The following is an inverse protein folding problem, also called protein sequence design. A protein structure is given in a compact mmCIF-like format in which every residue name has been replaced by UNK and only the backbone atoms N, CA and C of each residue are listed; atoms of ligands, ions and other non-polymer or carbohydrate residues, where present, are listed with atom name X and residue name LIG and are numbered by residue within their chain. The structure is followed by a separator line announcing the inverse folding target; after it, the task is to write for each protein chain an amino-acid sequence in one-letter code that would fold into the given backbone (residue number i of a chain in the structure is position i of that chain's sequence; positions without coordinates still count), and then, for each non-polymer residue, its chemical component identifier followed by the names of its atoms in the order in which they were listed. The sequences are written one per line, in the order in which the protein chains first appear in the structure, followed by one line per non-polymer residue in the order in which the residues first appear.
data_IF_183156748000
#
_entry.id   IF_183156748000
#
_cell.length_a   1.000
_cell.length_b   1.000
_cell.length_c   1.000
_cell.angle_alpha   90.00
_cell.angle_beta   90.00
_cell.angle_gamma   90.00
#
_symmetry.space_group_name_H-M   'P 1'
#
loop_
_entity.id
_entity.type
_entity.pdbx_description
1 polymer ?
#
# COMPACT_ATOMS: atom_id res chain seq x y z
N UNK A 1 -29.02 52.31 -17.87
CA UNK A 1 -29.90 53.02 -16.71
C UNK A 1 -30.86 52.67 -16.44
N UNK A 2 -30.95 52.63 -14.92
CA UNK A 2 -31.61 52.58 -13.56
C UNK A 2 -30.67 51.97 -12.77
N UNK A 3 -30.42 52.65 -11.82
CA UNK A 3 -29.74 52.55 -10.04
C UNK A 3 -30.96 52.78 -9.39
N UNK A 4 -30.56 51.37 -8.54
CA UNK A 4 -32.04 51.44 -7.60
C UNK A 4 -30.41 51.37 -6.02
N UNK A 5 -30.93 52.79 -5.09
CA UNK A 5 -30.80 52.73 -3.82
C UNK A 5 -31.29 52.16 -2.96
N UNK A 6 -30.89 50.97 -2.33
CA UNK A 6 -31.37 50.68 -1.01
C UNK A 6 -31.08 50.85 0.41
N UNK A 7 -31.78 51.67 1.02
CA UNK A 7 -31.44 52.93 2.27
C UNK A 7 -31.13 51.80 3.37
N UNK A 8 -30.37 52.09 4.11
CA UNK A 8 -29.62 52.16 5.71
C UNK A 8 -30.81 52.53 6.43
N UNK A 9 -31.10 51.51 7.22
CA UNK A 9 -32.22 51.70 8.31
C UNK A 9 -31.10 51.54 9.71
N UNK A 10 -30.77 52.06 10.20
CA UNK A 10 -29.97 52.36 11.92
C UNK A 10 -31.11 52.10 12.79
N UNK A 11 -31.06 50.64 13.55
CA UNK A 11 -32.21 50.63 14.66
C UNK A 11 -31.01 50.63 15.90
N UNK A 12 -30.74 52.38 16.65
CA UNK A 12 -30.75 52.04 17.84
C UNK A 12 -31.29 51.56 19.22
N UNK A 13 -30.67 50.64 20.24
CA UNK A 13 -31.42 49.97 21.20
C UNK A 13 -30.87 50.16 21.96
N UNK A 14 -31.95 50.82 23.05
CA UNK A 14 -31.06 51.00 24.58
C UNK A 14 -30.38 50.19 25.60
N UNK A 15 -29.38 50.67 25.87
CA UNK A 15 -28.34 50.27 26.94
C UNK A 15 -29.74 49.94 28.31
N UNK A 16 -29.71 49.00 28.82
CA UNK A 16 -30.38 48.91 30.08
C UNK A 16 -29.08 48.27 30.84
N UNK A 17 -28.57 48.71 32.08
CA UNK A 17 -27.65 48.86 33.15
C UNK A 17 -28.64 47.58 34.02
N UNK A 18 -28.39 46.75 34.29
CA UNK A 18 -28.46 45.93 35.89
C UNK A 18 -27.70 45.63 36.12
N UNK A 19 -27.43 46.21 37.07
CA UNK A 19 -26.05 45.70 38.16
C UNK A 19 -27.17 44.62 39.30
N UNK A 20 -26.65 43.59 39.46
CA UNK A 20 -26.97 43.11 40.80
C UNK A 20 -26.70 41.13 40.78
N UNK A 21 -25.94 40.47 41.19
CA UNK A 21 -26.00 39.59 42.09
C UNK A 21 -24.35 38.69 41.84
N UNK A 22 -23.54 38.85 42.86
CA UNK A 22 -22.47 37.74 42.79
C UNK A 22 -23.58 36.22 42.69
N UNK A 23 -22.99 35.34 41.82
CA UNK A 23 -23.39 33.76 42.56
C UNK A 23 -22.07 33.07 41.58
N UNK A 24 -21.20 32.88 42.51
CA UNK A 24 -19.57 31.99 41.96
C UNK A 24 -20.68 30.52 41.64
N UNK A 25 -21.01 30.35 40.31
CA UNK A 25 -20.68 29.11 39.77
C UNK A 25 -19.78 29.22 38.75
N UNK A 26 -18.84 28.76 39.05
CA UNK A 26 -17.83 28.09 38.47
C UNK A 26 -18.23 26.92 37.13
N UNK A 27 -18.94 27.61 36.18
CA UNK A 27 -18.87 26.83 35.12
C UNK A 27 -17.45 27.05 34.21
N UNK A 28 -16.85 26.04 34.47
CA UNK A 28 -15.78 25.61 33.34
C UNK A 28 -16.32 25.09 31.82
N UNK A 29 -15.90 26.29 31.31
CA UNK A 29 -16.17 25.74 29.97
C UNK A 29 -15.28 24.84 29.60
N UNK A 30 -15.38 23.79 29.48
CA UNK A 30 -14.92 22.55 28.86
C UNK A 30 -15.31 23.19 27.27
N UNK A 31 -14.16 23.50 26.63
CA UNK A 31 -13.96 23.17 25.45
C UNK A 31 -14.27 22.13 24.60
N UNK A 32 -15.36 21.95 23.68
CA UNK A 32 -14.97 20.33 23.50
C UNK A 32 -13.88 20.04 23.03
N UNK A 33 -13.50 18.34 22.68
CA UNK A 33 -12.01 18.15 22.75
C UNK A 33 -12.07 18.12 21.17
N UNK A 34 -10.73 18.45 20.95
CA UNK A 34 -10.46 18.65 19.70
C UNK A 34 -10.49 17.75 18.84
N UNK A 35 -10.79 17.75 17.48
CA UNK A 35 -11.31 16.53 16.27
C UNK A 35 -10.30 15.61 16.03
N UNK A 36 -10.47 14.11 17.04
CA UNK A 36 -9.36 13.45 16.71
C UNK A 36 -9.40 13.14 14.84
N UNK A 37 -8.07 13.48 14.29
CA UNK A 37 -7.47 13.26 13.02
C UNK A 37 -6.57 11.94 12.75
N UNK A 38 -7.65 11.29 12.34
CA UNK A 38 -6.56 9.89 11.84
C UNK A 38 -5.13 10.33 10.62
N UNK A 39 -4.19 9.51 11.14
CA UNK A 39 -2.94 9.70 10.32
C UNK A 39 -3.36 9.56 9.01
N UNK A 40 -2.16 10.09 8.14
CA UNK A 40 -2.70 10.13 6.94
C UNK A 40 -1.48 9.18 6.17
N UNK A 41 -1.94 8.34 5.21
CA UNK A 41 -0.91 8.41 4.52
C UNK A 41 0.77 8.85 3.98
N UNK A 42 1.87 8.18 3.87
CA UNK A 42 3.09 9.01 3.46
C UNK A 42 3.32 8.49 2.26
N UNK A 43 4.17 9.01 2.16
CA UNK A 43 4.78 9.25 0.25
C UNK A 43 6.33 8.90 -0.15
N UNK A 44 6.31 7.56 -0.41
CA UNK A 44 7.47 6.78 -0.33
C UNK A 44 8.66 7.78 -0.61
N UNK A 45 10.36 7.76 -0.64
CA UNK A 45 11.22 8.38 -1.61
C UNK A 45 12.15 7.59 -1.76
N UNK A 46 12.86 6.62 -0.94
CA UNK A 46 13.74 6.03 -1.36
C UNK A 46 13.76 4.31 -0.49
N UNK A 47 14.55 3.55 -1.30
CA UNK A 47 14.55 3.32 -3.21
C UNK A 47 13.54 3.45 -3.30
N UNK A 48 13.59 3.47 -4.68
CA UNK A 48 12.95 4.45 -5.42
C UNK A 48 12.06 2.83 -5.68
N UNK A 49 10.96 2.75 -6.59
CA UNK A 49 9.90 1.85 -6.79
C UNK A 49 10.97 1.29 -8.09
N UNK A 50 10.57 0.06 -8.45
CA UNK A 50 11.82 -0.72 -9.51
C UNK A 50 13.17 -0.36 -9.81
N UNK A 51 13.98 0.11 -8.20
CA UNK A 51 15.21 0.07 -8.50
C UNK A 51 15.96 -0.78 -8.42
N UNK A 52 16.53 -0.81 -9.58
CA UNK A 52 17.51 -2.23 -9.88
C UNK A 52 18.93 -2.39 -9.38
N UNK A 53 19.44 -2.88 -8.96
CA UNK A 53 20.99 -3.06 -8.93
C UNK A 53 21.45 -1.92 -7.61
N UNK A 54 20.71 -2.10 -6.78
CA UNK A 54 20.77 -1.49 -5.31
C UNK A 54 22.13 -0.89 -4.43
N UNK A 55 23.05 -0.63 -4.46
CA UNK A 55 24.53 -1.62 -3.59
C UNK A 55 24.27 -1.57 -2.11
N UNK A 56 25.35 -2.04 -1.86
CA UNK A 56 25.26 -2.33 -0.01
C UNK A 56 24.42 -3.31 0.45
N UNK A 57 24.46 -3.70 1.39
CA UNK A 57 23.67 -4.83 2.36
C UNK A 57 22.46 -3.75 3.18
N UNK A 58 23.54 -2.32 3.88
CA UNK A 58 22.73 -1.10 4.61
C UNK A 58 21.49 -0.37 3.99
N UNK A 59 20.63 -0.50 3.40
CA UNK A 59 19.63 0.01 2.69
C UNK A 59 19.40 1.21 3.59
N UNK A 60 19.03 2.41 3.08
CA UNK A 60 18.27 3.64 4.04
C UNK A 60 17.25 3.76 3.17
N UNK A 61 16.25 3.79 4.13
CA UNK A 61 14.93 3.64 3.47
C UNK A 61 14.27 5.19 3.71
N UNK A 62 13.46 6.47 3.37
CA UNK A 62 13.65 7.64 2.97
C UNK A 62 11.37 7.64 2.48
N UNK A 63 11.39 8.36 3.56
CA UNK A 63 9.91 8.82 3.02
C UNK A 63 9.47 10.57 3.74
N UNK A 64 8.63 11.16 3.61
CA UNK A 64 7.69 11.65 3.32
C UNK A 64 7.19 12.25 4.74
N UNK A 65 7.33 13.11 5.72
CA UNK A 65 6.08 13.27 6.84
C UNK A 65 4.91 13.32 6.29
N UNK A 66 3.75 12.58 7.23
CA UNK A 66 2.67 12.43 6.86
C UNK A 66 1.54 13.09 8.23
N UNK A 67 0.51 13.75 7.84
CA UNK A 67 -0.02 14.74 8.75
C UNK A 67 -0.68 13.37 9.97
N UNK A 68 -1.03 14.20 11.31
CA UNK A 68 -1.10 13.50 12.44
C UNK A 68 -0.77 12.49 12.76
N UNK A 69 0.68 11.93 12.09
CA UNK A 69 1.42 10.73 12.65
C UNK A 69 2.51 10.74 13.47
N UNK A 70 2.21 10.07 14.51
CA UNK A 70 3.68 10.31 15.79
C UNK A 70 4.45 8.83 15.30
N UNK A 71 4.12 7.98 14.50
CA UNK A 71 5.13 7.11 14.52
C UNK A 71 4.96 6.21 13.19
N UNK A 72 5.61 5.67 12.99
CA UNK A 72 6.08 4.91 11.47
C UNK A 72 6.67 3.26 11.58
N UNK A 73 5.61 2.83 10.95
CA UNK A 73 6.11 1.03 10.60
C UNK A 73 6.56 0.86 9.72
N UNK A 74 7.99 0.70 9.31
CA UNK A 74 8.44 0.10 7.73
C UNK A 74 8.28 -1.33 8.11
N UNK A 75 7.61 -1.69 6.71
CA UNK A 75 7.42 -3.00 6.95
C UNK A 75 8.74 -3.75 5.45
N UNK A 76 10.18 -4.44 5.86
CA UNK A 76 10.17 -4.58 4.69
C UNK A 76 10.38 -6.44 4.15
N UNK A 77 9.76 -6.59 2.79
CA UNK A 77 9.73 -7.85 2.97
C UNK A 77 10.13 -8.69 1.45
N UNK A 78 11.10 -9.77 2.09
CA UNK A 78 11.76 -10.62 1.10
C UNK A 78 11.22 -11.11 0.19
N UNK A 79 11.64 -11.08 -1.61
CA UNK A 79 10.22 -11.41 -1.89
C UNK A 79 10.22 -12.92 -2.22
N UNK A 80 11.98 -13.86 -2.21
CA UNK A 80 12.22 -15.15 -2.24
C UNK A 80 11.79 -15.83 -1.05
N UNK A 81 12.15 -14.91 0.25
CA UNK A 81 11.80 -16.09 0.95
C UNK A 81 10.48 -15.70 2.18
N UNK A 82 9.85 -14.56 1.70
CA UNK A 82 8.54 -14.18 2.33
C UNK A 82 8.49 -13.86 3.45
N UNK A 83 10.32 -13.70 4.25
CA UNK A 83 10.10 -13.48 5.28
C UNK A 83 10.56 -11.64 5.41
N UNK A 84 9.60 -10.72 6.86
CA UNK A 84 9.73 -9.47 7.27
C UNK A 84 10.11 -8.63 7.68
N UNK A 85 10.70 -7.79 8.12
CA UNK A 85 11.47 -6.89 9.05
C UNK A 85 10.43 -5.82 8.77
N UNK A 86 9.62 -5.91 10.34
CA UNK A 86 9.19 -4.64 10.61
C UNK A 86 9.65 -3.85 11.69
N UNK A 87 9.72 -2.81 11.90
CA UNK A 87 10.71 -1.85 12.34
C UNK A 87 9.79 -0.19 12.85
N UNK A 88 9.54 0.02 13.63
CA UNK A 88 8.96 1.44 14.15
C UNK A 88 10.19 2.81 14.69
N UNK A 89 9.58 3.74 14.12
CA UNK A 89 10.30 4.97 14.81
C UNK A 89 9.32 6.35 14.19
N UNK A 90 10.13 7.18 14.88
CA UNK A 90 9.25 8.50 14.47
C UNK A 90 10.53 9.14 13.66
N UNK A 91 11.16 8.95 13.05
CA UNK A 91 11.96 9.61 11.87
C UNK A 91 11.21 9.40 10.64
N UNK A 92 11.53 9.84 9.66
CA UNK A 92 11.03 9.39 8.12
C UNK A 92 12.62 8.99 7.57
N UNK A 93 13.64 8.75 7.82
CA UNK A 93 14.57 7.59 7.56
C UNK A 93 14.74 6.51 8.56
N UNK A 94 15.39 5.20 8.20
CA UNK A 94 16.13 4.55 8.74
C UNK A 94 16.98 3.48 7.94
N UNK A 95 17.69 2.98 8.23
CA UNK A 95 18.91 1.91 7.86
C UNK A 95 18.39 0.80 8.35
N UNK A 96 18.21 -0.55 7.50
CA UNK A 96 17.91 -1.77 7.39
C UNK A 96 19.07 -2.31 6.56
N UNK A 97 19.73 -3.39 7.56
CA UNK A 97 20.84 -4.56 7.10
C UNK A 97 19.70 -5.77 6.18
N UNK A 98 20.14 -6.35 4.94
CA UNK A 98 19.51 -7.03 4.07
C UNK A 98 20.63 -7.79 3.61
N UNK A 99 19.38 -9.04 3.24
CA UNK A 99 20.63 -9.80 2.55
C UNK A 99 20.67 -9.68 0.51
N UNK A 100 22.06 -9.54 0.27
CA UNK A 100 22.57 -8.67 -1.09
C UNK A 100 22.10 -10.43 -1.78
N UNK A 101 21.42 -9.79 -3.58
CA UNK A 101 20.97 -10.59 -4.30
C UNK A 101 19.38 -11.14 -4.50
N UNK A 102 18.74 -10.10 -3.36
CA UNK A 102 17.77 -10.73 -3.62
C UNK A 102 16.81 -9.25 -4.15
N UNK A 103 15.24 -9.60 -4.23
CA UNK A 103 14.12 -9.02 -4.66
C UNK A 103 13.86 -8.40 -3.41
N UNK A 104 13.27 -7.37 -2.86
CA UNK A 104 12.31 -6.74 -1.62
C UNK A 104 11.48 -5.75 -2.17
N UNK A 105 10.11 -5.72 -1.21
CA UNK A 105 9.18 -4.98 -1.22
C UNK A 105 8.94 -4.16 0.18
N UNK A 106 8.74 -2.77 0.29
CA UNK A 106 8.49 -2.21 1.30
C UNK A 106 7.78 -1.09 1.28
N UNK A 107 6.83 -0.84 2.66
CA UNK A 107 5.90 0.32 2.57
C UNK A 107 5.82 0.60 4.13
N UNK A 108 5.33 1.95 4.33
CA UNK A 108 4.99 2.58 5.96
C UNK A 108 3.86 2.39 6.22
N UNK A 109 3.60 2.12 7.83
CA UNK A 109 2.38 2.46 7.90
C UNK A 109 2.51 3.41 8.88
N UNK A 110 1.75 4.34 8.87
CA UNK A 110 1.63 5.50 9.92
C UNK A 110 0.58 5.27 10.85
N UNK A 111 0.92 5.85 12.13
CA UNK A 111 0.13 5.31 13.07
C UNK A 111 0.35 6.96 14.07
N UNK A 112 -1.08 6.89 15.21
CA UNK A 112 -1.38 8.21 15.83
C UNK A 112 -1.57 7.88 17.20
N UNK A 113 -1.10 8.43 18.31
CA UNK A 113 -1.19 7.90 19.39
C UNK A 113 -2.60 8.69 19.74
N UNK A 114 -3.21 9.48 18.77
CA UNK A 114 -4.61 9.92 19.39
C UNK A 114 -5.90 9.12 18.95
N UNK A 115 -5.37 8.28 17.66
CA UNK A 115 -6.32 7.77 16.81
C UNK A 115 -5.95 6.12 16.66
N UNK A 116 -6.77 5.14 16.46
CA UNK A 116 -6.61 3.85 16.75
C UNK A 116 -6.43 3.40 14.95
N UNK A 117 -7.09 3.98 14.72
CA UNK A 117 -6.69 4.11 12.97
C UNK A 117 -5.20 4.12 12.45
N UNK A 118 -4.71 3.61 11.52
CA UNK A 118 -3.79 3.85 10.86
C UNK A 118 -3.48 3.46 9.42
N UNK A 119 -2.78 4.57 8.52
CA UNK A 119 -2.72 5.30 7.06
C UNK A 119 -1.26 3.89 6.67
N UNK A 120 -1.44 3.29 5.60
CA UNK A 120 -0.70 2.54 4.47
C UNK A 120 -0.36 3.30 3.39
N UNK A 121 1.11 3.29 3.14
CA UNK A 121 1.69 3.86 1.69
C UNK A 121 1.29 3.13 0.60
N UNK A 122 1.80 3.19 -0.44
CA UNK A 122 1.64 2.37 -1.65
C UNK A 122 3.19 1.22 -1.08
N UNK A 123 3.26 0.61 -2.02
CA UNK A 123 4.29 -1.01 -2.03
C UNK A 123 5.30 -0.41 -3.12
N UNK A 124 6.59 -0.32 -2.76
CA UNK A 124 7.31 -0.20 -3.92
C UNK A 124 8.39 -1.44 -3.78
N UNK A 125 8.96 -1.09 -4.45
CA UNK A 125 10.20 -2.68 -4.79
C UNK A 125 11.30 -2.31 -4.80
N UNK A 126 12.26 -2.99 -4.86
CA UNK A 126 14.18 -3.00 -5.50
C UNK A 126 14.75 -3.90 -5.50
N UNK A 127 15.65 -4.35 -6.08
CA UNK A 127 16.38 -5.21 -6.29
C UNK A 127 17.89 -4.72 -5.41
N UNK A 128 18.12 -5.35 -4.09
CA UNK A 128 19.69 -5.48 -3.52
C UNK A 128 20.80 -6.22 -4.27
N UNK A 129 21.86 -5.48 -5.11
CA UNK A 129 22.75 -6.32 -6.15
C UNK A 129 23.17 -7.57 -5.06
N UNK A 130 23.32 -8.28 -5.65
CA UNK A 130 24.55 -9.44 -5.28
C UNK A 130 25.84 -9.39 -5.28
N UNK A 131 26.87 -10.19 -4.57
CA UNK A 131 28.09 -10.44 -5.15
C UNK A 131 27.88 -11.14 -6.65
N UNK A 132 28.74 -10.99 -7.80
CA UNK A 132 28.78 -11.23 -8.90
C UNK A 132 27.77 -13.00 -9.31
N UNK A 133 26.62 -12.79 -9.12
CA UNK A 133 26.04 -14.06 -9.42
C UNK A 133 25.99 -13.97 -11.03
N UNK A 134 25.77 -14.88 -11.79
CA UNK A 134 25.60 -15.21 -13.12
C UNK A 134 24.55 -15.26 -13.95
N UNK A 135 23.48 -14.83 -12.31
CA UNK A 135 21.59 -14.62 -12.49
C UNK A 135 21.08 -14.01 -11.33
N UNK A 136 20.05 -13.24 -11.79
CA UNK A 136 19.37 -13.10 -10.86
C UNK A 136 18.08 -13.60 -10.85
N UNK A 137 17.48 -13.90 -9.82
CA UNK A 137 15.59 -13.88 -10.05
C UNK A 137 14.85 -13.11 -10.69
N UNK A 138 13.92 -13.08 -10.90
CA UNK A 138 12.75 -12.57 -11.24
C UNK A 138 12.01 -11.32 -10.61
N UNK A 139 11.91 -10.08 -11.01
CA UNK A 139 10.50 -9.72 -10.07
C UNK A 139 9.61 -10.36 -9.95
N UNK A 140 8.88 -10.77 -8.93
CA UNK A 140 7.74 -10.93 -8.47
C UNK A 140 6.69 -10.09 -9.46
N UNK A 141 5.33 -10.51 -9.86
CA UNK A 141 4.64 -10.18 -11.24
C UNK A 141 3.88 -9.26 -10.19
N UNK A 142 3.35 -8.22 -10.82
CA UNK A 142 2.47 -7.25 -10.32
C UNK A 142 1.10 -7.70 -11.07
N UNK A 143 0.04 -7.97 -10.07
CA UNK A 143 -1.57 -8.51 -10.77
C UNK A 143 -1.86 -7.00 -11.06
N UNK A 144 -2.48 -7.84 -12.36
CA UNK A 144 -3.69 -6.39 -12.80
C UNK A 144 -5.10 -6.56 -12.50
N UNK A 145 -5.38 -7.91 -13.23
CA UNK A 145 -6.43 -8.35 -13.05
C UNK A 145 -6.82 -9.98 -12.91
N UNK A 146 -8.17 -10.19 -11.90
CA UNK A 146 -8.63 -8.97 -11.39
C UNK A 146 -7.93 -7.80 -10.13
N UNK A 147 -8.55 -6.68 -10.55
CA UNK A 147 -7.79 -5.76 -9.24
C UNK A 147 -8.18 -6.65 -7.64
N UNK A 148 -7.15 -6.44 -6.80
CA UNK A 148 -7.44 -6.36 -5.30
C UNK A 148 -8.39 -6.21 -5.03
N UNK A 149 -9.06 -7.15 -4.04
CA UNK A 149 -10.83 -6.94 -3.40
C UNK A 149 -11.96 -6.68 -4.61
N UNK A 150 -11.55 -7.01 -5.96
CA UNK A 150 -13.04 -7.04 -6.96
C UNK A 150 -13.36 -7.96 -6.96
N UNK A 151 -14.99 -7.23 -7.06
CA UNK A 151 -15.92 -8.10 -7.36
C UNK A 151 -16.21 -8.25 -9.10
N UNK A 152 -16.52 -9.39 -9.35
CA UNK A 152 -16.56 -9.66 -10.65
C UNK A 152 -17.72 -10.77 -11.07
N UNK A 153 -18.45 -10.68 -12.10
CA UNK A 153 -19.52 -11.40 -12.31
C UNK A 153 -18.78 -12.61 -12.69
N UNK A 154 -19.31 -14.35 -13.03
CA UNK A 154 -19.22 -15.21 -13.21
C UNK A 154 -19.40 -15.22 -14.47
N UNK A 155 -18.79 -16.16 -14.94
CA UNK A 155 -18.80 -16.59 -16.33
C UNK A 155 -16.53 -16.39 -16.95
N UNK A 156 -16.30 -16.15 -17.93
CA UNK A 156 -15.10 -15.83 -18.35
C UNK A 156 -14.58 -14.30 -17.43
N UNK A 157 -13.33 -14.82 -17.11
CA UNK A 157 -12.71 -14.00 -16.07
C UNK A 157 -11.20 -13.83 -16.63
N UNK A 158 -10.98 -12.58 -16.71
CA UNK A 158 -9.60 -12.36 -17.13
C UNK A 158 -8.45 -12.01 -16.57
N UNK A 159 -7.28 -12.90 -16.03
CA UNK A 159 -6.11 -12.79 -15.30
C UNK A 159 -5.09 -12.25 -16.03
N UNK A 160 -4.50 -11.01 -15.59
CA UNK A 160 -3.29 -10.35 -16.18
C UNK A 160 -2.56 -9.65 -15.36
N UNK A 161 -1.16 -9.74 -15.37
CA UNK A 161 -0.08 -9.10 -14.43
C UNK A 161 1.24 -9.02 -15.25
N UNK A 162 2.10 -8.57 -15.20
CA UNK A 162 3.57 -7.66 -15.57
C UNK A 162 4.21 -8.44 -14.88
N UNK A 163 5.79 -9.36 -15.58
CA UNK A 163 6.60 -9.57 -14.95
C UNK A 163 7.69 -8.53 -15.51
N UNK A 164 9.14 -8.84 -14.60
CA UNK A 164 10.58 -8.33 -15.12
C UNK A 164 11.49 -9.66 -14.95
N UNK A 165 12.50 -9.12 -15.00
CA UNK A 165 14.21 -9.54 -14.72
C UNK A 165 14.99 -7.95 -15.11
N UNK A 166 16.17 -8.15 -14.19
CA UNK A 166 17.38 -7.57 -14.32
C UNK A 166 18.10 -7.96 -15.05
N UNK A 167 17.74 -9.45 -15.51
CA UNK A 167 18.91 -9.94 -16.46
C UNK A 167 18.40 -10.02 -17.83
N UNK A 168 18.92 -9.01 -18.73
CA UNK A 168 18.39 -8.51 -20.09
C UNK A 168 17.70 -9.56 -21.17
N UNK A 169 18.53 -11.00 -21.09
CA UNK A 169 18.64 -12.04 -22.03
C UNK A 169 17.84 -12.87 -21.04
N UNK A 170 17.04 -12.68 -20.15
CA UNK A 170 15.83 -13.62 -19.60
C UNK A 170 14.94 -13.98 -20.17
N UNK A 171 14.42 -15.18 -20.35
CA UNK A 171 13.09 -15.64 -21.19
C UNK A 171 12.00 -15.77 -19.43
N UNK A 172 10.90 -15.34 -19.52
CA UNK A 172 10.13 -15.35 -18.16
C UNK A 172 9.16 -16.31 -18.79
N UNK A 173 8.70 -17.08 -17.69
CA UNK A 173 7.55 -18.23 -18.10
C UNK A 173 6.74 -17.87 -16.26
N UNK A 174 5.15 -18.18 -16.49
CA UNK A 174 4.63 -18.11 -15.24
C UNK A 174 3.80 -18.80 -14.82
N UNK A 175 3.62 -19.65 -13.54
CA UNK A 175 2.40 -20.81 -13.11
C UNK A 175 1.46 -19.63 -12.73
N UNK A 176 0.37 -19.54 -12.79
CA UNK A 176 -1.02 -19.12 -12.23
C UNK A 176 -1.92 -20.11 -11.25
N UNK A 177 -1.99 -19.74 -10.18
CA UNK A 177 -1.99 -20.23 -8.94
C UNK A 177 -3.56 -19.56 -8.53
N UNK A 178 -4.74 -20.54 -8.58
CA UNK A 178 -6.10 -20.02 -8.23
C UNK A 178 -6.86 -21.35 -7.45
N UNK A 179 -7.41 -20.59 -6.16
CA UNK A 179 -8.39 -21.51 -5.75
C UNK A 179 -9.00 -20.60 -4.47
N UNK A 180 -9.78 -21.17 -4.01
CA UNK A 180 -10.66 -20.56 -3.05
C UNK A 180 -10.36 -20.74 -1.66
N UNK A 181 -8.91 -20.94 -1.53
CA UNK A 181 -8.55 -21.48 0.04
C UNK A 181 -7.01 -20.11 -0.14
N UNK A 182 -6.44 -19.71 1.05
CA UNK A 182 -5.87 -18.89 1.13
C UNK A 182 -4.84 -19.21 1.95
N UNK A 183 -3.06 -19.69 1.52
CA UNK A 183 -2.65 -19.03 0.18
C UNK A 183 -3.55 -20.20 -1.29
N UNK A 184 -3.52 -19.51 -2.18
CA UNK A 184 -3.85 -20.72 -3.28
C UNK A 184 -2.41 -21.45 -3.91
N UNK A 185 -2.97 -23.28 -3.64
CA UNK A 185 -2.26 -23.87 -3.86
C UNK A 185 -2.57 -25.12 -4.72
N UNK A 186 -3.34 -24.59 -6.01
CA UNK A 186 -3.85 -25.34 -7.06
C UNK A 186 -3.31 -24.45 -8.25
N UNK A 187 -2.13 -24.87 -8.85
CA UNK A 187 -1.45 -24.47 -10.33
C UNK A 187 -2.96 -25.01 -11.12
N UNK A 188 -3.31 -23.87 -11.93
CA UNK A 188 -4.18 -24.03 -12.91
C UNK A 188 -3.35 -23.78 -14.19
N UNK A 189 -2.38 -23.10 -13.92
CA UNK A 189 -1.47 -22.96 -15.13
C UNK A 189 -0.46 -23.26 -14.81
N UNK A 190 0.66 -23.70 -16.45
CA UNK A 190 2.27 -23.54 -15.55
C UNK A 190 2.87 -23.16 -17.04
N UNK A 191 4.26 -23.22 -16.79
CA UNK A 191 4.99 -22.38 -17.68
C UNK A 191 4.35 -21.68 -19.45
N UNK A 192 3.81 -20.65 -18.75
CA UNK A 192 2.80 -19.89 -19.77
C UNK A 192 3.71 -18.74 -20.45
N UNK A 193 4.18 -17.90 -20.94
CA UNK A 193 5.12 -17.22 -21.74
C UNK A 193 4.17 -16.09 -22.26
N UNK A 194 2.58 -15.82 -21.88
CA UNK A 194 1.81 -15.14 -21.88
C UNK A 194 1.61 -14.35 -20.55
N UNK A 195 1.37 -13.11 -20.20
CA UNK A 195 0.85 -12.31 -19.35
C UNK A 195 -0.55 -11.91 -19.13
N UNK A 196 -1.39 -13.08 -19.85
CA UNK A 196 -3.12 -13.07 -19.61
C UNK A 196 -3.49 -13.97 -19.85
N UNK A 197 -4.32 -14.75 -19.31
CA UNK A 197 -4.80 -15.88 -19.40
C UNK A 197 -6.68 -16.00 -19.12
N UNK A 198 -7.69 -16.55 -19.76
CA UNK A 198 -8.84 -16.46 -19.60
C UNK A 198 -9.17 -17.92 -18.85
N UNK A 199 -10.09 -17.69 -17.47
CA UNK A 199 -10.73 -18.95 -16.94
C UNK A 199 -12.06 -18.67 -16.82
N UNK A 200 -12.81 -19.75 -16.92
CA UNK A 200 -14.21 -19.73 -16.69
C UNK A 200 -14.60 -20.27 -15.44
N UNK A 201 -14.95 -19.34 -14.76
CA UNK A 201 -15.68 -19.23 -13.26
C UNK A 201 -16.81 -19.22 -12.90
N UNK A 202 -17.65 -20.50 -12.76
CA UNK A 202 -19.14 -20.26 -12.66
C UNK A 202 -19.63 -20.41 -11.24
N UNK A 203 -18.63 -20.52 -10.26
CA UNK A 203 -18.97 -21.02 -8.84
C UNK A 203 -18.66 -19.50 -8.30
N UNK A 204 -20.25 -19.06 -7.32
CA UNK A 204 -19.92 -18.00 -6.74
C UNK A 204 -19.05 -18.15 -5.43
N UNK A 205 -18.23 -17.11 -4.93
CA UNK A 205 -17.49 -16.99 -3.91
C UNK A 205 -16.24 -15.91 -3.87
N UNK A 206 -15.09 -16.41 -2.65
CA UNK A 206 -14.10 -15.33 -2.82
C UNK A 206 -13.16 -16.62 -3.48
N UNK A 207 -12.43 -15.73 -4.17
CA UNK A 207 -11.12 -16.58 -5.03
C UNK A 207 -9.43 -15.86 -4.35
N UNK A 208 -8.64 -16.60 -4.45
CA UNK A 208 -7.40 -16.25 -4.19
C UNK A 208 -6.55 -16.71 -4.98
N UNK A 209 -5.67 -16.12 -5.81
CA UNK A 209 -4.72 -16.23 -6.69
C UNK A 209 -3.24 -15.38 -6.62
N UNK A 210 -2.26 -15.74 -7.07
CA UNK A 210 -1.20 -15.67 -7.21
C UNK A 210 -0.58 -16.14 -8.74
N UNK A 211 0.82 -15.38 -9.06
CA UNK A 211 1.79 -16.16 -9.77
C UNK A 211 3.12 -16.33 -9.26
N UNK A 212 3.74 -17.42 -9.81
CA UNK A 212 4.91 -17.64 -9.82
C UNK A 212 6.16 -17.64 -10.90
N UNK A 213 6.77 -16.14 -11.07
CA UNK A 213 7.66 -16.19 -12.54
C UNK A 213 8.81 -17.15 -12.09
N UNK A 214 9.03 -17.38 -13.57
CA UNK A 214 10.63 -18.15 -13.52
C UNK A 214 11.42 -17.82 -14.77
N UNK A 215 12.56 -17.55 -14.41
CA UNK A 215 13.64 -17.50 -15.61
C UNK A 215 13.66 -18.23 -16.26
N UNK A 216 14.94 -18.59 -17.43
CA UNK A 216 15.04 -19.84 -18.16
C UNK A 216 16.54 -20.08 -17.36
N UNK A 217 17.19 -19.53 -15.92
CA UNK A 217 18.01 -20.15 -15.00
C UNK A 217 17.84 -21.14 -14.00
N UNK A 218 16.44 -21.49 -13.93
CA UNK A 218 15.48 -21.78 -12.88
C UNK A 218 15.50 -20.90 -11.43
N UNK A 219 15.43 -19.75 -11.22
CA UNK A 219 15.27 -19.18 -10.00
C UNK A 219 13.77 -18.71 -10.30
N UNK A 220 13.21 -18.18 -9.38
CA UNK A 220 11.95 -17.76 -9.26
C UNK A 220 11.24 -16.82 -8.11
N UNK A 221 10.03 -16.60 -8.44
CA UNK A 221 9.81 -15.36 -7.33
C UNK A 221 8.03 -15.55 -7.42
N UNK A 222 7.49 -15.08 -6.50
CA UNK A 222 6.32 -15.30 -5.60
C UNK A 222 5.70 -13.72 -5.65
N UNK A 223 4.47 -13.46 -6.78
CA UNK A 223 3.61 -12.23 -6.48
C UNK A 223 3.21 -11.68 -5.15
N UNK A 224 2.88 -12.58 -4.48
CA UNK A 224 2.08 -12.32 -3.21
C UNK A 224 0.77 -13.05 -3.56
N UNK A 225 -0.27 -12.85 -2.54
CA UNK A 225 -1.98 -13.35 -3.20
C UNK A 225 -2.46 -12.18 -2.70
N UNK A 226 -3.67 -11.92 -4.26
CA UNK A 226 -4.23 -11.65 -4.32
C UNK A 226 -5.92 -12.03 -4.21
N UNK A 227 -7.14 -11.44 -3.71
CA UNK A 227 -8.22 -11.67 -3.67
C UNK A 227 -9.40 -11.14 -4.46
N UNK A 228 -10.43 -11.82 -4.90
CA UNK A 228 -11.11 -11.43 -5.84
C UNK A 228 -12.73 -12.01 -5.17
N UNK A 229 -13.66 -11.67 -5.91
CA UNK A 229 -14.76 -12.15 -5.27
C UNK A 229 -15.99 -12.28 -6.23
N UNK A 230 -16.13 -13.40 -6.80
CA UNK A 230 -17.54 -13.89 -7.71
C UNK A 230 -18.66 -13.26 -6.99
N UNK A 231 -19.56 -12.42 -7.88
CA UNK A 231 -20.56 -12.43 -7.54
C UNK A 231 -21.71 -12.16 -8.88
N UNK A 232 -23.11 -12.35 -8.37
CA UNK A 232 -24.22 -11.54 -9.51
C UNK A 232 -24.23 -10.06 -9.15
#
# INVERSE_FOLDING_TARGET
MKKLHFTFLILISLIVISCGGKDDGGGGNVDPPDPINPPTSTTLVSPANNTECLDGENVEFRWNSSQYTDTYTINVKNLLTQSVISQSTTSTTITIQLERGQPYSWYIVSSSNSSSDTAESEKWKFYLRGDQTSNYAPFPADLIKPTAEATVAPGSIEFEWSGSDVDTGDTLTYDLYLSTSNPPTTRIQSNITSTKVTQNISDLGVYYWKIITKDNSGSNSDSGVSKFTVAN
#
